data_IF_928957974303
#
_entry.id   IF_928957974303
#
_cell.length_a   1.000
_cell.length_b   1.000
_cell.length_c   1.000
_cell.angle_alpha   90.00
_cell.angle_beta   90.00
_cell.angle_gamma   90.00
#
_symmetry.space_group_name_H-M   'P 1'
#
loop_
_entity.id
_entity.type
_entity.pdbx_description
1 polymer ?
#
# COMPACT_ATOMS: atom_id res chain seq x y z
N UNK A 1 -8.25 6.12 -0.45
CA UNK A 1 -7.65 5.22 0.65
C UNK A 1 -8.72 4.26 0.64
N UNK A 2 -8.47 2.83 0.82
CA UNK A 2 -8.33 2.11 0.57
C UNK A 2 -7.91 1.44 2.30
N UNK A 3 -8.70 0.24 2.82
CA UNK A 3 -8.06 -0.20 4.02
C UNK A 3 -8.65 -1.92 3.73
N UNK A 4 -7.16 -2.42 3.69
CA UNK A 4 -7.44 -3.86 3.30
C UNK A 4 -7.20 -4.53 3.99
N UNK A 5 -7.10 -5.81 4.00
CA UNK A 5 -7.70 -7.18 4.48
C UNK A 5 -7.14 -8.67 3.78
N UNK A 6 -6.64 -8.45 2.17
CA UNK A 6 -6.35 -9.25 1.20
C UNK A 6 -5.35 -10.17 1.17
N UNK A 7 -4.01 -9.19 2.07
CA UNK A 7 -2.85 -9.49 2.39
C UNK A 7 -1.80 -9.23 0.83
N UNK A 8 -0.36 -8.66 1.20
CA UNK A 8 -0.08 -7.79 0.12
C UNK A 8 0.23 -8.88 -1.20
N UNK A 9 1.06 -10.08 -1.10
CA UNK A 9 0.85 -10.80 -2.16
C UNK A 9 1.42 -12.39 -2.06
N UNK A 10 0.82 -12.93 -2.78
CA UNK A 10 0.95 -14.49 -2.19
C UNK A 10 1.79 -15.30 -3.00
N UNK A 11 2.34 -15.09 -4.11
CA UNK A 11 3.67 -15.12 -5.08
C UNK A 11 2.86 -16.38 -5.92
N UNK A 12 2.06 -16.30 -6.14
CA UNK A 12 0.99 -17.38 -6.79
C UNK A 12 0.44 -16.14 -8.27
N UNK A 13 -0.26 -17.07 -9.41
CA UNK A 13 -0.34 -17.14 -10.23
C UNK A 13 -1.70 -16.11 -9.83
N UNK A 14 -2.20 -15.54 -10.68
CA UNK A 14 -3.36 -14.05 -10.69
C UNK A 14 -4.66 -14.39 -10.11
N UNK A 15 -5.04 -16.02 -9.44
CA UNK A 15 -5.77 -16.73 -9.32
C UNK A 15 -6.71 -15.83 -7.49
N UNK A 16 -5.19 -15.15 -6.54
CA UNK A 16 -5.28 -14.98 -5.51
C UNK A 16 -5.61 -13.73 -5.58
N UNK A 17 -6.59 -13.06 -5.30
CA UNK A 17 -6.67 -11.11 -4.81
C UNK A 17 -6.12 -11.66 -3.54
N UNK A 18 -4.73 -10.03 -4.05
CA UNK A 18 -4.41 -9.42 -2.96
C UNK A 18 -4.15 -8.05 -3.23
N UNK A 19 -3.26 -7.19 -2.69
CA UNK A 19 -3.63 -6.20 -2.40
C UNK A 19 -2.73 -5.29 -3.73
N UNK A 20 -1.47 -6.18 -4.31
CA UNK A 20 -0.55 -6.26 -5.41
C UNK A 20 -1.56 -5.93 -6.45
N UNK A 21 -2.87 -6.95 -6.68
CA UNK A 21 -3.77 -7.59 -7.75
C UNK A 21 -4.45 -6.02 -7.62
N UNK A 22 -5.07 -6.02 -7.02
CA UNK A 22 -6.02 -4.91 -6.51
C UNK A 22 -5.94 -3.15 -7.07
N UNK A 23 -4.47 -3.05 -6.52
CA UNK A 23 -3.72 -1.79 -7.00
C UNK A 23 -3.74 -1.74 -8.21
N UNK A 24 -3.53 -2.61 -9.40
CA UNK A 24 -2.71 -2.99 -10.34
C UNK A 24 -4.04 -2.69 -11.56
N UNK A 25 -4.93 -4.04 -11.48
CA UNK A 25 -6.27 -3.74 -11.37
C UNK A 25 -7.69 -2.91 -11.72
N UNK A 26 -7.26 -2.18 -10.94
CA UNK A 26 -8.38 -0.25 -10.32
C UNK A 26 -7.83 0.69 -11.02
N UNK A 27 -8.62 1.50 -10.60
CA UNK A 27 -8.36 3.33 -10.80
C UNK A 27 -9.14 4.13 -9.45
N UNK A 28 -8.33 5.16 -9.23
CA UNK A 28 -8.83 5.88 -7.84
C UNK A 28 -8.50 5.39 -6.83
N UNK A 29 -7.69 4.58 -6.46
CA UNK A 29 -7.03 4.29 -5.31
C UNK A 29 -5.79 4.77 -5.37
N UNK A 30 -5.60 5.65 -4.38
CA UNK A 30 -3.86 6.40 -4.18
C UNK A 30 -3.27 5.77 -3.44
N UNK A 31 -3.75 5.05 -2.17
CA UNK A 31 -2.95 4.27 -0.91
C UNK A 31 -4.36 3.20 -0.47
N UNK A 32 -3.41 2.20 -0.52
CA UNK A 32 -3.71 0.73 0.18
C UNK A 32 -3.10 0.00 1.44
N UNK A 33 -3.67 0.74 2.81
CA UNK A 33 -3.27 0.16 3.60
C UNK A 33 -4.16 -1.17 3.85
N UNK A 34 -2.88 -2.25 4.17
CA UNK A 34 -3.52 -3.62 4.41
C UNK A 34 -2.71 -4.38 5.50
N UNK A 35 -3.06 -5.62 5.43
CA UNK A 35 -2.90 -6.55 6.92
C UNK A 35 -2.70 -8.11 6.26
N UNK A 36 -3.20 -9.09 7.18
CA UNK A 36 -3.32 -10.41 6.95
C UNK A 36 -1.73 -10.98 6.40
N UNK A 37 -0.62 -10.78 5.55
CA UNK A 37 0.47 -11.37 5.48
C UNK A 37 1.65 -11.08 6.39
N UNK A 38 1.19 -10.28 7.22
CA UNK A 38 2.06 -9.70 8.15
C UNK A 38 2.87 -9.45 7.76
N UNK A 39 3.34 -8.50 6.57
CA UNK A 39 4.28 -8.25 5.50
C UNK A 39 5.28 -6.81 6.22
N UNK A 40 6.30 -6.71 6.26
CA UNK A 40 7.18 -5.65 7.16
C UNK A 40 7.69 -5.04 5.68
N UNK A 41 7.05 -3.63 5.95
CA UNK A 41 7.61 -2.78 4.73
C UNK A 41 8.54 -1.55 5.43
N UNK A 42 9.45 -1.31 5.31
CA UNK A 42 9.89 -0.03 5.79
C UNK A 42 9.43 1.39 5.02
N UNK A 43 9.00 0.92 3.93
CA UNK A 43 8.69 1.88 3.34
C UNK A 43 7.18 1.58 2.49
N UNK A 44 6.47 2.07 1.96
CA UNK A 44 5.16 1.43 1.11
C UNK A 44 6.19 1.13 -0.37
N UNK A 45 5.70 0.30 -1.09
CA UNK A 45 5.98 -0.21 -2.04
C UNK A 45 4.91 0.53 -2.87
N UNK A 46 5.24 1.03 -4.33
CA UNK A 46 4.87 1.80 -4.97
C UNK A 46 4.44 0.96 -6.57
N UNK A 47 3.42 1.19 -6.71
CA UNK A 47 2.89 0.04 -7.77
C UNK A 47 2.41 1.21 -9.09
N UNK A 48 1.86 0.77 -10.49
CA UNK A 48 0.88 1.61 -11.20
C UNK A 48 0.00 0.68 -11.45
N UNK A 49 -1.50 1.45 -11.42
CA UNK A 49 -2.68 1.42 -11.11
C UNK A 49 -3.62 1.26 -12.80
N UNK A 50 -4.60 0.69 -12.87
CA UNK A 50 -5.04 0.81 -14.69
C UNK A 50 -4.39 1.72 -15.31
N UNK A 51 -4.26 3.12 -14.80
CA UNK A 51 -4.56 4.04 -15.81
C UNK A 51 -3.47 4.41 -15.95
N UNK A 52 -2.01 3.75 -15.27
CA UNK A 52 -0.74 4.07 -15.03
C UNK A 52 -0.30 5.28 -13.85
N UNK A 53 -1.13 5.64 -13.09
CA UNK A 53 -0.70 6.32 -11.72
C UNK A 53 -0.58 5.29 -10.71
N UNK A 54 0.52 6.07 -9.66
CA UNK A 54 1.23 5.35 -9.01
C UNK A 54 0.06 5.10 -7.95
N UNK A 55 0.20 3.90 -6.91
CA UNK A 55 -0.53 3.52 -6.00
C UNK A 55 0.18 3.25 -5.02
N UNK A 56 0.23 3.26 -3.46
CA UNK A 56 1.18 3.36 -2.34
C UNK A 56 0.43 1.92 -1.83
N UNK A 57 1.22 0.67 -1.50
CA UNK A 57 0.95 -0.39 -0.66
C UNK A 57 1.33 -0.26 0.63
N UNK A 58 0.98 -0.21 2.10
CA UNK A 58 1.75 -0.34 3.10
C UNK A 58 1.38 -1.64 4.20
N UNK A 59 2.45 -1.98 4.75
CA UNK A 59 2.05 -3.20 5.88
C UNK A 59 2.77 -2.82 6.52
N UNK A 60 2.77 -3.26 7.73
CA UNK A 60 4.25 -2.67 9.12
C UNK A 60 4.22 -4.11 10.02
N UNK A 61 3.91 -5.12 9.53
CA UNK A 61 4.09 -6.24 9.94
C UNK A 61 2.69 -6.49 10.96
N UNK A 62 3.36 -6.87 12.22
CA UNK A 62 2.07 -7.62 13.10
C UNK A 62 2.52 -7.40 14.34
N UNK A 63 1.68 -7.57 15.74
CA UNK A 63 2.05 -7.24 16.80
C UNK A 63 2.31 -6.48 17.36
N UNK A 64 1.48 -4.97 16.55
CA UNK A 64 1.87 -3.90 16.97
C UNK A 64 2.99 -3.16 17.35
N UNK A 65 4.21 -3.58 16.77
CA UNK A 65 5.55 -3.26 17.21
C UNK A 65 6.24 -2.19 16.28
N UNK A 66 5.34 -1.80 15.06
CA UNK A 66 5.62 -0.69 14.38
C UNK A 66 4.42 0.50 13.79
N UNK A 67 4.60 1.57 14.00
CA UNK A 67 3.48 2.83 13.47
C UNK A 67 4.10 3.05 12.06
N UNK A 68 3.02 2.70 10.71
CA UNK A 68 3.48 3.47 9.04
C UNK A 68 3.13 5.01 9.62
N UNK A 69 3.60 5.80 9.10
CA UNK A 69 2.99 7.32 8.88
C UNK A 69 3.80 7.53 7.31
N UNK A 70 2.57 7.92 6.95
CA UNK A 70 2.58 8.79 5.49
C UNK A 70 2.16 9.61 5.74
N UNK A 71 2.83 10.96 5.20
CA UNK A 71 2.03 12.33 5.02
C UNK A 71 2.04 12.34 3.17
N UNK A 72 1.00 13.02 2.69
CA UNK A 72 0.54 13.26 1.31
C UNK A 72 0.44 14.75 1.57
N UNK A 73 1.25 15.16 0.66
CA UNK A 73 1.27 17.04 0.36
C UNK A 73 0.35 17.12 -1.37
N UNK A 74 -1.02 17.53 -0.94
CA UNK A 74 -1.71 17.95 -1.54
C UNK A 74 -1.31 19.25 -2.76
N UNK A 75 -1.26 19.57 -3.98
CA UNK A 75 -1.32 20.86 -4.48
C UNK A 75 -2.16 20.87 -5.66
N UNK A 76 -2.15 22.21 -6.30
CA UNK A 76 -3.08 22.40 -7.78
C UNK A 76 -3.15 20.97 -8.51
N UNK A 77 -1.93 21.10 -8.87
CA UNK A 77 -0.97 19.87 -10.12
C UNK A 77 -0.15 18.71 -9.77
N UNK A 78 -0.26 18.72 -8.25
CA UNK A 78 0.68 17.25 -7.89
C UNK A 78 0.25 16.78 -6.75
N UNK A 79 0.34 15.24 -6.25
CA UNK A 79 0.69 15.00 -4.82
C UNK A 79 2.30 14.16 -4.93
N UNK A 80 2.53 14.93 -3.38
CA UNK A 80 4.00 14.03 -3.04
C UNK A 80 3.47 13.25 -1.65
N UNK A 81 4.38 12.36 -1.61
CA UNK A 81 4.50 11.87 -0.16
C UNK A 81 5.75 11.59 0.54
N UNK A 82 5.28 11.37 1.87
CA UNK A 82 6.59 11.27 2.72
C UNK A 82 6.29 10.06 3.78
N UNK A 83 7.02 9.54 3.69
CA UNK A 83 6.27 7.61 4.65
C UNK A 83 7.81 7.56 5.72
N UNK A 84 7.65 6.88 6.95
CA UNK A 84 8.66 6.37 7.97
C UNK A 84 7.93 5.51 8.59
N UNK A 85 8.48 4.74 8.97
CA UNK A 85 8.12 2.91 9.65
C UNK A 85 8.69 3.49 11.14
N UNK A 86 8.18 4.06 12.20
CA UNK A 86 8.52 4.06 13.33
C UNK A 86 8.24 3.02 14.47
N UNK A 87 9.77 2.58 14.98
CA UNK A 87 9.20 1.58 16.12
C UNK A 87 8.73 1.70 16.98
N UNK A 88 7.82 1.52 17.62
CA UNK A 88 6.69 1.58 19.08
C UNK A 88 7.52 0.74 20.48
#
# INVERSE_FOLDING_TARGET
ICLSHLGYNYNKKEEIICDLILAKKTKNIDLIIGGHTHTFMEKPIEVYNLIGKKVLINQVGCFGINLGKIDFYLSENSISENSETIKV
#
